data_IF_300057978357
#
_entry.id   IF_300057978357
#
_cell.length_a   1.000
_cell.length_b   1.000
_cell.length_c   1.000
_cell.angle_alpha   90.00
_cell.angle_beta   90.00
_cell.angle_gamma   90.00
#
_symmetry.space_group_name_H-M   'P 1'
#
loop_
_entity.id
_entity.type
_entity.pdbx_description
1 polymer ?
#
# COMPACT_ATOMS: atom_id res chain seq x y z
N UNK A 1 7.60 21.59 -11.91
CA UNK A 1 6.80 20.67 -11.59
C UNK A 1 5.80 21.33 -11.00
N UNK A 2 4.23 21.37 -11.83
CA UNK A 2 2.93 22.04 -10.70
C UNK A 2 2.54 21.29 -10.11
N UNK A 3 2.33 21.07 -8.47
CA UNK A 3 2.00 20.22 -7.52
C UNK A 3 0.51 20.25 -7.95
N UNK A 4 -0.33 20.83 -8.29
CA UNK A 4 -1.97 20.57 -9.27
C UNK A 4 -1.63 19.44 -10.03
N UNK A 5 -1.04 19.68 -10.76
CA UNK A 5 -1.12 18.38 -12.38
C UNK A 5 -0.60 17.28 -11.56
N UNK A 6 0.09 17.22 -11.03
CA UNK A 6 0.41 15.46 -9.73
C UNK A 6 -0.80 15.19 -9.89
N UNK A 7 -1.48 15.91 -9.01
CA UNK A 7 -2.87 15.04 -8.28
C UNK A 7 -3.55 14.58 -9.41
N UNK A 8 -3.75 15.00 -10.27
CA UNK A 8 -4.62 14.82 -11.65
C UNK A 8 -4.01 13.15 -11.95
N UNK A 9 -2.11 13.67 -12.12
CA UNK A 9 -1.97 12.29 -12.60
C UNK A 9 -1.78 10.92 -11.58
N UNK A 10 -1.71 11.72 -10.23
CA UNK A 10 -1.69 10.16 -9.36
C UNK A 10 -3.31 9.33 -9.50
N UNK A 11 -4.47 10.10 -9.59
CA UNK A 11 -5.71 9.99 -9.88
C UNK A 11 -5.64 9.02 -11.17
N UNK A 12 -5.56 9.49 -11.83
CA UNK A 12 -5.40 8.71 -13.44
C UNK A 12 -4.80 7.66 -13.78
N UNK A 13 -3.42 7.54 -13.39
CA UNK A 13 -2.42 6.56 -13.81
C UNK A 13 -2.52 5.38 -12.99
N UNK A 14 -2.69 4.38 -13.43
CA UNK A 14 -2.26 2.95 -12.57
C UNK A 14 -1.26 3.04 -11.69
N UNK A 15 -1.43 1.85 -10.43
CA UNK A 15 -0.58 2.37 -8.84
C UNK A 15 0.71 2.19 -9.33
N UNK A 16 2.13 2.65 -9.26
CA UNK A 16 2.98 2.66 -9.72
C UNK A 16 3.64 1.14 -8.59
N UNK A 17 4.19 0.38 -9.51
CA UNK A 17 5.24 -0.68 -9.11
C UNK A 17 6.33 -0.82 -9.51
N UNK A 18 7.33 -1.40 -8.30
CA UNK A 18 8.45 -1.90 -8.13
C UNK A 18 9.41 -2.64 -9.36
N UNK A 19 9.83 -1.91 -9.94
CA UNK A 19 10.18 -2.64 -11.62
C UNK A 19 11.38 -3.23 -11.37
N UNK A 20 12.55 -2.84 -10.44
CA UNK A 20 14.06 -3.28 -10.23
C UNK A 20 13.80 -5.19 -9.77
N UNK A 21 14.28 -6.26 -10.08
CA UNK A 21 14.31 -7.45 -9.83
C UNK A 21 15.03 -7.75 -8.61
N UNK A 22 15.60 -6.63 -7.43
CA UNK A 22 16.32 -6.34 -6.65
C UNK A 22 15.35 -7.02 -5.45
N UNK A 23 13.96 -6.09 -5.58
CA UNK A 23 13.12 -6.48 -4.48
C UNK A 23 12.62 -7.76 -3.79
N UNK A 24 12.28 -8.31 -2.82
CA UNK A 24 11.55 -9.46 -2.68
C UNK A 24 10.09 -9.40 -3.66
N UNK A 25 9.54 -10.14 -3.83
CA UNK A 25 8.32 -10.82 -4.08
C UNK A 25 7.47 -10.35 -2.78
N UNK A 26 7.37 -10.30 -1.34
CA UNK A 26 7.60 -9.98 -0.47
C UNK A 26 6.92 -8.68 -0.09
N UNK A 27 8.37 -7.91 -0.47
CA UNK A 27 8.06 -6.23 -0.32
C UNK A 27 7.17 -5.56 -1.84
N UNK A 28 7.29 -6.09 -2.70
CA UNK A 28 6.58 -5.91 -3.95
C UNK A 28 5.14 -5.81 -3.30
N UNK A 29 4.52 -6.71 -2.68
CA UNK A 29 3.39 -7.55 -2.43
C UNK A 29 2.64 -6.63 -1.37
N UNK A 30 3.57 -6.23 -0.21
CA UNK A 30 3.49 -4.57 0.57
C UNK A 30 3.10 -3.40 0.08
N UNK A 31 4.05 -2.83 -1.05
CA UNK A 31 4.06 -1.92 -1.56
C UNK A 31 2.55 -2.02 -2.41
N UNK A 32 2.29 -3.04 -3.11
CA UNK A 32 0.90 -3.09 -4.05
C UNK A 32 -0.47 -3.00 -3.34
N UNK A 33 -0.24 -3.64 -1.73
CA UNK A 33 -1.21 -3.75 -1.30
C UNK A 33 -1.35 -1.89 -0.45
N UNK A 34 0.10 -1.55 0.04
CA UNK A 34 -0.55 0.09 -0.07
C UNK A 34 -0.93 0.86 -0.87
N UNK A 35 -1.09 0.52 -2.31
CA UNK A 35 -1.25 1.25 -3.51
C UNK A 35 -2.54 1.00 -3.69
N UNK A 36 -2.99 0.23 -3.05
CA UNK A 36 -4.39 -0.46 -3.92
C UNK A 36 -5.59 0.94 -4.20
N UNK A 37 -5.97 1.24 -5.26
CA UNK A 37 -6.27 2.86 -5.34
C UNK A 37 -8.23 2.81 -5.21
N UNK A 38 -8.70 1.73 -4.98
CA UNK A 38 -10.14 1.41 -4.29
C UNK A 38 -9.62 1.56 -2.90
N UNK A 39 -10.12 2.37 -2.00
CA UNK A 39 -10.11 2.22 -0.45
C UNK A 39 -10.30 1.24 0.22
N UNK A 40 -11.43 0.59 -0.22
CA UNK A 40 -11.93 -0.59 0.54
C UNK A 40 -10.94 -1.59 0.47
N UNK A 41 -10.04 -1.73 -0.88
CA UNK A 41 -9.09 -3.18 -1.32
C UNK A 41 -8.03 -3.29 -0.25
N UNK A 42 -7.61 -1.51 0.25
CA UNK A 42 -6.92 -0.68 1.28
C UNK A 42 -6.55 -1.50 2.24
N UNK A 43 -5.84 -2.14 2.58
CA UNK A 43 -5.13 -2.91 4.59
C UNK A 43 -5.29 -2.00 5.16
N UNK A 44 -5.61 -1.52 6.09
CA UNK A 44 -5.38 -1.15 7.28
C UNK A 44 -3.97 -0.91 7.94
N UNK A 45 -3.46 0.01 8.40
CA UNK A 45 -1.82 -0.64 9.01
C UNK A 45 -1.88 -1.42 9.99
N UNK A 46 -3.08 -1.85 11.15
CA UNK A 46 -2.84 -2.49 11.46
C UNK A 46 -2.80 -4.05 11.15
N UNK A 47 -3.48 -4.22 10.12
CA UNK A 47 -3.28 -5.40 8.79
C UNK A 47 -1.70 -6.03 8.72
N UNK A 48 -1.20 -4.87 8.21
CA UNK A 48 -0.07 -4.75 7.66
C UNK A 48 1.25 -4.53 8.19
N UNK A 49 0.90 -4.38 9.41
CA UNK A 49 1.84 -4.30 10.67
C UNK A 49 1.54 -5.38 11.45
N UNK A 50 1.00 -6.25 11.34
CA UNK A 50 0.83 -7.43 12.32
C UNK A 50 -0.12 -6.96 13.49
N UNK A 51 -0.48 -6.29 13.64
CA UNK A 51 -0.95 -5.69 15.27
C UNK A 51 -2.38 -5.69 15.50
N UNK A 52 -2.83 -6.88 14.72
CA UNK A 52 -4.17 -7.33 14.49
C UNK A 52 -4.20 -8.61 15.74
N UNK A 53 -2.89 -9.61 15.79
CA UNK A 53 -2.71 -10.44 16.82
C UNK A 53 -2.52 -10.00 18.47
N UNK A 54 -2.67 -8.78 19.14
CA UNK A 54 -2.51 -8.41 20.29
C UNK A 54 -3.61 -8.63 21.14
N UNK A 55 -4.89 -8.85 20.64
CA UNK A 55 -6.30 -9.33 20.92
C UNK A 55 -6.34 -10.30 22.11
N UNK A 56 -5.16 -11.06 21.92
CA UNK A 56 -5.20 -12.24 22.97
C UNK A 56 -4.38 -11.93 24.62
N UNK A 57 -4.45 -10.62 24.35
CA UNK A 57 -4.35 -10.27 25.87
C UNK A 57 -5.68 -9.05 26.56
N UNK A 58 -7.07 -9.88 26.46
CA UNK A 58 -7.83 -10.01 27.33
C UNK A 58 -8.35 -11.33 28.26
N UNK A 59 -8.55 -11.39 29.35
CA UNK A 59 -8.48 -11.90 30.28
C UNK A 59 -10.22 -12.26 30.55
#
# INVERSE_FOLDING_TARGET
MNAMSALYHIAQNESPTLQSSEWTDYFRNFIDSCLQKIPQDRPHSDDMLGVSARSFCNA
#
